data_IF_308564641081
#
_entry.id   IF_308564641081
#
_cell.length_a   1.000
_cell.length_b   1.000
_cell.length_c   1.000
_cell.angle_alpha   90.00
_cell.angle_beta   90.00
_cell.angle_gamma   90.00
#
_symmetry.space_group_name_H-M   'P 1'
#
loop_
_entity.id
_entity.type
_entity.pdbx_description
1 polymer ?
#
# COMPACT_ATOMS: atom_id res chain seq x y z
N UNK A 1 -0.85 10.58 -8.91
CA UNK A 1 -0.70 9.46 -8.59
C UNK A 1 -1.44 8.66 -8.48
N UNK A 2 -1.02 7.73 -9.75
CA UNK A 2 -1.80 6.22 -10.42
C UNK A 2 -0.72 4.87 -9.93
N UNK A 3 -0.58 5.05 -8.65
CA UNK A 3 0.17 3.32 -8.25
C UNK A 3 -0.95 2.98 -6.92
N UNK A 4 -0.08 2.04 -6.41
CA UNK A 4 -0.60 2.25 -4.90
C UNK A 4 0.72 2.00 -4.05
N UNK A 5 0.65 2.68 -2.72
CA UNK A 5 1.41 2.30 -2.19
C UNK A 5 1.16 2.27 -0.61
N UNK A 6 1.59 0.96 0.04
CA UNK A 6 1.42 1.37 1.83
C UNK A 6 2.57 1.69 2.52
N UNK A 7 2.59 2.72 3.41
CA UNK A 7 3.23 3.12 4.31
C UNK A 7 3.61 2.38 5.30
N UNK A 8 4.43 2.49 6.19
CA UNK A 8 4.31 2.02 8.08
C UNK A 8 3.74 3.06 8.59
N UNK A 9 3.16 3.37 9.74
CA UNK A 9 2.88 3.89 10.43
C UNK A 9 3.89 5.36 10.88
N UNK A 10 3.36 6.39 10.12
CA UNK A 10 4.22 7.68 10.12
C UNK A 10 3.40 8.86 11.25
N UNK A 11 4.71 9.16 12.29
CA UNK A 11 4.64 10.55 13.02
C UNK A 11 5.45 11.64 12.82
N UNK A 12 5.15 12.85 12.33
CA UNK A 12 6.43 14.14 12.31
C UNK A 12 7.29 13.63 11.44
N UNK A 13 6.97 13.20 10.11
CA UNK A 13 8.39 12.34 9.14
C UNK A 13 8.77 11.54 9.56
N UNK A 14 8.74 10.68 10.56
CA UNK A 14 9.81 9.50 10.75
C UNK A 14 8.69 8.09 10.67
N UNK A 15 9.50 7.57 10.26
CA UNK A 15 8.74 5.76 10.63
C UNK A 15 8.43 5.55 12.19
N UNK A 16 7.31 4.86 12.53
CA UNK A 16 7.33 4.23 13.59
C UNK A 16 7.10 2.91 13.64
N UNK A 17 7.64 2.44 13.74
CA UNK A 17 8.02 0.97 13.93
C UNK A 17 7.20 0.13 15.09
N UNK A 18 6.82 1.10 16.22
CA UNK A 18 6.11 0.15 16.84
C UNK A 18 4.77 -0.21 16.77
N UNK A 19 4.91 -1.64 17.29
CA UNK A 19 3.70 -2.63 16.79
C UNK A 19 3.36 -3.14 15.64
N UNK A 20 4.49 -3.10 14.61
CA UNK A 20 4.96 -3.25 13.37
C UNK A 20 6.08 -4.56 13.52
N UNK A 21 5.77 -5.57 12.69
CA UNK A 21 6.60 -6.78 12.07
C UNK A 21 7.76 -6.24 11.72
N UNK A 22 8.41 -7.29 11.96
CA UNK A 22 9.87 -7.56 11.32
C UNK A 22 9.74 -7.49 9.43
N UNK A 23 8.76 -7.96 9.24
CA UNK A 23 8.75 -8.16 7.64
C UNK A 23 7.69 -7.00 7.24
N UNK A 24 7.27 -6.35 7.80
CA UNK A 24 6.68 -4.63 8.08
C UNK A 24 4.53 -4.88 7.17
N UNK A 25 4.14 -6.37 7.47
CA UNK A 25 3.15 -7.04 6.73
C UNK A 25 1.95 -6.85 7.95
N UNK A 26 2.44 -6.96 8.87
CA UNK A 26 1.53 -7.03 10.14
C UNK A 26 1.68 -5.61 11.10
N UNK A 27 0.24 -5.03 11.14
CA UNK A 27 0.66 -4.25 12.12
C UNK A 27 -0.44 -4.07 13.17
N UNK A 28 -0.01 -4.47 14.94
CA UNK A 28 -0.52 -4.72 16.13
C UNK A 28 -0.40 -3.82 16.88
N UNK A 29 -1.71 -3.08 17.04
CA UNK A 29 -1.78 -1.67 17.93
C UNK A 29 -0.21 -0.59 17.57
N UNK A 30 -0.74 -0.46 16.27
CA UNK A 30 0.26 0.68 15.65
C UNK A 30 0.07 2.49 16.76
N UNK A 31 1.69 2.47 16.88
CA UNK A 31 1.33 3.65 17.52
C UNK A 31 1.30 5.36 16.38
N UNK A 32 1.17 5.36 15.59
CA UNK A 32 0.50 5.93 14.27
C UNK A 32 -0.13 5.14 13.70
N UNK A 33 -0.82 6.30 12.48
CA UNK A 33 -1.87 6.07 11.34
C UNK A 33 -1.18 5.61 10.40
N UNK A 34 -1.35 4.41 9.53
CA UNK A 34 -1.14 4.20 8.34
C UNK A 34 -1.71 4.44 7.00
N UNK A 35 -0.98 5.29 6.40
CA UNK A 35 -1.51 5.85 5.17
C UNK A 35 -1.69 4.68 4.03
N UNK A 36 -2.19 4.36 3.01
CA UNK A 36 -2.16 3.61 2.07
C UNK A 36 -2.78 4.29 0.79
N UNK A 37 -1.74 4.35 -0.50
CA UNK A 37 -2.44 5.29 -1.38
C UNK A 37 -2.58 4.01 -2.57
N UNK A 38 -3.83 3.96 -3.23
CA UNK A 38 -4.57 3.11 -3.89
C UNK A 38 -5.29 3.73 -5.14
N UNK A 39 -4.52 4.42 -5.92
CA UNK A 39 -4.95 5.42 -6.86
C UNK A 39 -4.86 4.43 -8.98
N UNK A 40 -4.18 3.38 -8.20
CA UNK A 40 -4.41 2.34 -9.87
C UNK A 40 -5.14 2.13 -10.12
N UNK A 41 -6.83 2.64 -10.21
CA UNK A 41 -7.59 2.26 -10.29
C UNK A 41 -8.32 2.01 -11.90
N UNK A 42 -7.55 2.37 -12.94
CA UNK A 42 -7.36 2.32 -14.07
C UNK A 42 -7.51 3.52 -14.91
N UNK A 43 -6.86 5.08 -14.91
CA UNK A 43 -7.00 6.09 -15.20
C UNK A 43 -6.70 6.11 -16.95
N UNK A 44 -7.09 7.29 -17.70
CA UNK A 44 -6.42 7.80 -18.98
C UNK A 44 -5.40 7.94 -18.91
N UNK A 45 -4.67 8.65 -17.95
CA UNK A 45 -3.68 9.44 -17.40
C UNK A 45 -2.00 7.93 -17.32
N UNK A 46 -2.81 6.50 -17.28
CA UNK A 46 -2.22 5.78 -17.28
C UNK A 46 -0.74 5.70 -15.66
N UNK A 47 -0.25 4.86 -15.59
CA UNK A 47 0.38 4.25 -13.93
C UNK A 47 1.12 5.42 -14.05
N UNK A 48 1.40 6.32 -13.26
CA UNK A 48 2.96 7.05 -12.78
C UNK A 48 3.94 6.24 -12.53
N UNK A 49 5.05 6.59 -13.34
CA UNK A 49 6.33 6.17 -13.12
C UNK A 49 6.80 5.52 -12.12
N UNK A 50 7.65 4.78 -11.69
CA UNK A 50 7.95 4.64 -10.92
C UNK A 50 9.39 5.51 -10.13
N UNK A 51 9.61 6.30 -9.23
CA UNK A 51 10.28 7.13 -8.72
C UNK A 51 11.89 6.61 -8.32
N UNK A 52 12.70 7.53 -8.69
CA UNK A 52 14.08 6.93 -9.15
C UNK A 52 14.52 6.29 -7.40
N UNK A 53 15.05 4.84 -7.14
CA UNK A 53 15.06 4.52 -6.02
C UNK A 53 15.04 5.06 -4.88
N UNK A 54 14.46 5.87 -4.35
CA UNK A 54 14.30 6.66 -2.64
C UNK A 54 14.52 5.58 -1.57
N UNK A 55 15.31 5.92 -0.93
CA UNK A 55 15.70 4.85 0.43
C UNK A 55 14.45 5.49 1.71
N UNK A 56 13.26 5.69 0.83
CA UNK A 56 12.12 5.85 1.66
C UNK A 56 12.22 4.74 2.81
N UNK A 57 12.51 4.59 3.63
CA UNK A 57 12.24 4.23 4.64
C UNK A 57 10.58 3.46 5.25
N UNK A 58 9.70 3.90 4.98
CA UNK A 58 8.34 3.87 5.21
C UNK A 58 8.02 3.32 4.54
N UNK A 59 8.38 3.35 2.93
CA UNK A 59 7.52 2.22 1.87
C UNK A 59 7.48 0.96 1.98
N UNK A 60 7.10 0.08 2.42
CA UNK A 60 7.11 -1.62 2.91
C UNK A 60 6.65 -1.90 1.38
N UNK A 61 5.59 -1.17 0.85
CA UNK A 61 5.00 -1.90 0.11
C UNK A 61 4.48 -1.13 -0.95
N UNK A 62 4.67 -1.33 -2.15
CA UNK A 62 4.17 -0.39 -3.49
C UNK A 62 3.91 -1.27 -4.94
N UNK A 63 3.23 -0.55 -5.40
CA UNK A 63 2.83 -1.71 -6.92
C UNK A 63 2.89 -0.21 -8.19
N UNK A 64 3.91 -0.02 -8.90
CA UNK A 64 3.85 0.61 -9.98
C UNK A 64 3.61 0.43 -11.30
N UNK A 65 3.53 -0.82 -11.15
CA UNK A 65 3.47 -1.70 -12.77
C UNK A 65 1.95 -1.95 -13.15
N UNK A 66 1.12 -2.60 -12.00
CA UNK A 66 -0.31 -3.14 -12.17
C UNK A 66 -1.39 -1.69 -11.57
N UNK A 67 -2.31 -2.44 -12.50
CA UNK A 67 -3.43 -1.99 -12.35
C UNK A 67 -4.41 -2.65 -11.18
N UNK A 68 -5.10 -1.84 -10.09
CA UNK A 68 -6.18 -2.57 -9.29
C UNK A 68 -6.49 -1.83 -8.28
N UNK A 69 -7.26 -2.39 -7.21
CA UNK A 69 -7.96 -1.63 -5.99
C UNK A 69 -7.46 -2.53 -5.04
N UNK A 70 -7.81 -1.22 -4.02
CA UNK A 70 -7.47 -2.10 -2.64
C UNK A 70 -8.94 -2.60 -1.63
N UNK A 71 -8.79 -3.32 -1.13
CA UNK A 71 -10.14 -4.71 -0.72
C UNK A 71 -10.07 -4.64 0.54
N UNK A 72 -10.85 -4.69 2.00
CA UNK A 72 -11.07 -4.96 3.07
C UNK A 72 -11.28 -6.30 2.84
N UNK A 73 -10.68 -7.00 3.18
CA UNK A 73 -10.77 -8.77 3.48
C UNK A 73 -12.03 -8.97 4.70
N UNK A 74 -11.77 -8.41 5.47
CA UNK A 74 -11.52 -8.89 6.91
C UNK A 74 -11.79 -7.15 7.93
N UNK A 75 -12.71 -7.43 8.80
CA UNK A 75 -12.90 -5.85 9.61
C UNK A 75 -13.89 -6.82 10.85
N UNK A 76 -12.69 -6.74 11.90
CA UNK A 76 -13.72 -6.87 13.56
C UNK A 76 -13.08 -5.80 14.16
N UNK A 77 -13.53 -5.70 15.88
CA UNK A 77 -13.35 -4.68 16.11
C UNK A 77 -11.44 -4.71 16.81
N UNK A 78 -10.74 -5.39 16.20
CA UNK A 78 -9.72 -5.77 16.85
C UNK A 78 -8.21 -6.18 15.65
N UNK A 79 -8.86 -6.42 14.15
CA UNK A 79 -8.22 -6.81 13.16
C UNK A 79 -8.71 -6.40 11.70
N UNK A 80 -8.07 -6.29 10.86
CA UNK A 80 -7.84 -5.14 9.92
C UNK A 80 -7.19 -6.00 8.75
N UNK A 81 -7.94 -6.76 7.90
CA UNK A 81 -6.91 -7.23 6.86
C UNK A 81 -7.46 -6.52 5.34
N UNK A 82 -6.33 -5.73 5.00
CA UNK A 82 -6.34 -5.51 3.63
C UNK A 82 -5.53 -5.90 2.28
N UNK A 83 -5.64 -6.00 1.12
CA UNK A 83 -5.16 -6.46 0.19
C UNK A 83 -5.12 -5.54 -1.29
N UNK A 84 -4.49 -5.26 -1.94
CA UNK A 84 -4.14 -4.67 -2.92
C UNK A 84 -4.65 -6.03 -4.25
N UNK A 85 -5.45 -5.91 -4.79
CA UNK A 85 -5.69 -6.70 -5.89
C UNK A 85 -5.82 -6.53 -7.08
N UNK A 86 -4.64 -6.81 -8.01
CA UNK A 86 -4.09 -6.99 -9.21
C UNK A 86 -5.49 -7.13 -10.47
N UNK A 87 -6.03 -5.86 -11.06
CA UNK A 87 -6.66 -6.18 -12.09
C UNK A 87 -6.08 -6.70 -13.47
N UNK A 88 -6.32 -7.75 -14.26
CA UNK A 88 -5.78 -8.76 -14.97
C UNK A 88 -6.52 -8.23 -16.07
N UNK A 89 -5.96 -7.58 -17.52
CA UNK A 89 -7.12 -7.72 -18.67
C UNK A 89 -6.99 -8.90 -18.96
N UNK A 90 -8.36 -9.60 -20.00
CA UNK A 90 -8.18 -10.85 -20.12
C UNK A 90 -7.74 -10.34 -21.86
N UNK A 91 -6.67 -11.14 -21.79
CA UNK A 91 -5.91 -11.65 -23.17
C UNK A 91 -6.42 -12.90 -23.38
N UNK A 92 -7.44 -12.47 -24.89
CA UNK A 92 -7.78 -13.50 -25.39
C UNK A 92 -6.42 -14.43 -26.09
N UNK A 93 -6.40 -15.80 -25.71
CA UNK A 93 -5.40 -16.61 -26.32
C UNK A 93 -5.74 -17.15 -27.27
#
# INVERSE_FOLDING_TARGET
MHYYERQTPIRNSTAVKDGVSSDLRTYKNPQAPVYILSGACGSVEELDLMPEPNNATWNPASNYNDYGFSRRLRQTVRCCHESFLTAQCWTNS
#
